data_IF_066158531407
#
_entry.id   IF_066158531407
#
_cell.length_a   1.000
_cell.length_b   1.000
_cell.length_c   1.000
_cell.angle_alpha   90.00
_cell.angle_beta   90.00
_cell.angle_gamma   90.00
#
_symmetry.space_group_name_H-M   'P 1'
#
loop_
_entity.id
_entity.type
_entity.pdbx_description
1 polymer ?
#
# COMPACT_ATOMS: atom_id res chain seq x y z
N UNK A 1 5.74 -19.97 4.13
CA UNK A 1 5.71 -20.71 4.68
C UNK A 1 7.11 -21.01 5.02
N UNK A 2 7.88 -21.92 4.49
CA UNK A 2 9.31 -22.48 4.45
C UNK A 2 10.26 -21.16 5.95
N UNK A 3 10.08 -19.79 5.10
CA UNK A 3 11.06 -19.10 6.33
C UNK A 3 10.18 -18.86 7.25
N UNK A 4 9.45 -18.80 7.87
CA UNK A 4 8.33 -19.10 8.77
C UNK A 4 9.09 -19.71 10.07
N UNK A 5 8.64 -21.46 9.45
CA UNK A 5 9.34 -22.76 10.43
C UNK A 5 10.71 -22.46 10.63
N UNK A 6 11.60 -21.84 9.94
CA UNK A 6 12.70 -22.16 9.94
C UNK A 6 13.60 -20.60 10.53
N UNK A 7 13.30 -19.30 10.96
CA UNK A 7 13.88 -18.71 11.20
C UNK A 7 13.76 -18.61 12.50
N UNK A 8 13.44 -19.27 13.47
CA UNK A 8 13.97 -19.67 14.88
C UNK A 8 14.41 -20.24 15.13
N UNK A 9 15.28 -20.88 14.30
CA UNK A 9 16.52 -22.00 14.57
C UNK A 9 18.04 -20.42 14.09
N UNK A 10 17.59 -19.72 13.78
CA UNK A 10 18.89 -18.48 13.32
C UNK A 10 18.99 -18.02 14.67
N UNK A 11 19.98 -17.92 15.03
CA UNK A 11 20.81 -16.91 15.88
C UNK A 11 20.74 -15.37 15.25
N UNK A 12 19.61 -14.78 15.92
CA UNK A 12 19.56 -13.49 15.49
C UNK A 12 18.82 -12.31 16.71
N UNK A 13 19.13 -11.15 16.68
CA UNK A 13 18.48 -10.41 17.61
C UNK A 13 16.86 -10.46 17.78
N UNK A 14 16.44 -10.89 18.37
CA UNK A 14 14.83 -11.35 18.69
C UNK A 14 13.67 -9.94 18.00
N UNK A 15 14.38 -9.14 18.05
CA UNK A 15 13.62 -7.76 17.32
C UNK A 15 13.56 -7.98 16.23
N UNK A 16 14.96 -7.83 15.48
CA UNK A 16 14.72 -8.07 14.25
C UNK A 16 13.84 -9.58 13.88
N UNK A 17 14.05 -10.44 14.61
CA UNK A 17 13.48 -11.96 13.98
C UNK A 17 12.33 -11.50 13.76
N UNK A 18 11.18 -11.05 14.79
CA UNK A 18 10.14 -10.85 15.17
C UNK A 18 9.36 -9.73 13.86
N UNK A 19 10.38 -8.53 13.90
CA UNK A 19 9.89 -7.85 12.25
C UNK A 19 10.13 -8.48 11.29
N UNK A 20 10.94 -9.41 11.07
CA UNK A 20 11.20 -9.77 9.46
C UNK A 20 10.03 -10.87 9.56
N UNK A 21 9.41 -11.73 10.28
CA UNK A 21 8.55 -12.61 10.72
C UNK A 21 6.87 -11.80 10.37
N UNK A 22 7.11 -10.80 10.92
CA UNK A 22 5.97 -9.96 10.68
C UNK A 22 6.00 -9.22 9.11
N UNK A 23 7.27 -9.20 8.56
CA UNK A 23 7.06 -8.66 7.05
C UNK A 23 7.01 -9.75 5.90
N UNK A 24 7.30 -10.93 6.69
CA UNK A 24 6.86 -12.40 6.12
C UNK A 24 5.43 -12.43 6.12
N UNK A 25 5.09 -12.33 7.11
CA UNK A 25 3.26 -12.60 7.35
C UNK A 25 2.78 -11.95 6.78
N UNK A 26 2.74 -10.60 6.17
CA UNK A 26 2.27 -9.61 5.17
C UNK A 26 2.17 -9.66 3.84
N UNK A 27 3.56 -10.77 3.48
CA UNK A 27 3.39 -11.01 2.00
C UNK A 27 2.73 -11.93 2.12
N UNK A 28 2.18 -12.94 3.07
CA UNK A 28 1.45 -14.32 2.96
C UNK A 28 -0.21 -13.40 3.13
N UNK A 29 -0.76 -12.48 3.70
CA UNK A 29 -1.57 -11.99 3.76
C UNK A 29 -2.11 -11.26 2.64
N UNK A 30 -1.14 -10.50 1.74
CA UNK A 30 -1.40 -10.08 1.02
C UNK A 30 -1.29 -11.01 -0.52
N UNK A 31 -0.82 -12.22 -0.16
CA UNK A 31 -1.03 -13.01 -1.23
C UNK A 31 -2.00 -13.76 -1.36
N UNK A 32 -2.77 -13.70 -0.30
CA UNK A 32 -4.37 -14.66 0.15
C UNK A 32 -5.36 -12.92 -0.03
N UNK A 33 -5.36 -12.54 0.00
CA UNK A 33 -6.00 -10.91 -0.68
C UNK A 33 -6.40 -11.00 -2.32
N UNK A 34 -5.12 -11.31 -2.62
CA UNK A 34 -5.31 -11.48 -4.02
C UNK A 34 -5.93 -12.59 -4.67
N UNK A 35 -5.44 -13.29 -3.91
CA UNK A 35 -6.21 -14.85 -4.47
C UNK A 35 -7.55 -15.14 -4.06
N UNK A 36 -7.97 -15.02 -3.33
CA UNK A 36 -9.49 -14.54 -2.47
C UNK A 36 -10.49 -13.94 -3.69
N UNK A 37 -9.41 -12.83 -3.74
CA UNK A 37 -10.20 -11.53 -4.05
C UNK A 37 -10.17 -11.92 -6.04
N UNK A 38 -9.71 -12.70 -7.13
CA UNK A 38 -9.56 -13.37 -8.03
C UNK A 38 -10.31 -14.66 -7.80
N UNK A 39 -10.16 -15.72 -7.11
CA UNK A 39 -11.20 -16.93 -7.03
C UNK A 39 -11.84 -17.20 -5.67
N UNK A 40 -11.96 -16.40 -4.58
CA UNK A 40 -13.01 -16.30 -3.80
C UNK A 40 -12.27 -17.28 -3.09
N UNK A 41 -13.08 -18.79 -3.03
CA UNK A 41 -12.90 -19.61 -1.91
C UNK A 41 -11.18 -20.17 -2.32
N UNK A 42 -10.17 -19.94 -1.53
CA UNK A 42 -8.88 -21.17 -1.51
C UNK A 42 -8.68 -21.45 -0.05
N UNK A 43 -7.25 -22.82 0.18
CA UNK A 43 -7.29 -23.25 0.76
C UNK A 43 -5.78 -22.64 1.58
N UNK A 44 -6.76 -22.16 2.89
CA UNK A 44 -5.20 -21.29 4.06
C UNK A 44 -4.65 -22.13 4.47
N UNK A 45 -2.87 -22.06 3.73
CA UNK A 45 -1.87 -23.16 4.18
C UNK A 45 -1.17 -22.41 5.04
N UNK A 46 -0.80 -22.36 5.99
CA UNK A 46 -0.06 -21.80 6.83
C UNK A 46 1.60 -22.30 7.11
N UNK A 47 1.54 -23.75 6.72
CA UNK A 47 2.69 -24.39 6.87
C UNK A 47 3.61 -25.16 5.28
N UNK A 48 4.67 -25.44 5.79
CA UNK A 48 5.33 -26.34 4.07
C UNK A 48 4.69 -27.29 3.95
N UNK A 49 4.07 -27.54 2.88
CA UNK A 49 3.48 -28.99 2.63
C UNK A 49 4.62 -29.93 1.85
N UNK A 50 4.54 -31.29 2.39
CA UNK A 50 5.11 -32.47 1.31
C UNK A 50 4.65 -32.22 -0.02
N UNK A 51 5.79 -32.85 -0.59
CA UNK A 51 5.62 -32.97 -1.84
C UNK A 51 4.85 -34.21 -2.46
N UNK A 52 4.53 -34.88 -1.81
CA UNK A 52 3.32 -35.60 -1.78
C UNK A 52 2.09 -35.76 -1.06
N UNK A 53 2.03 -34.31 -0.32
CA UNK A 53 0.87 -34.21 0.58
C UNK A 53 -0.29 -34.09 -0.01
N UNK A 54 -1.74 -34.93 0.06
CA UNK A 54 -2.88 -34.72 -0.21
C UNK A 54 -3.05 -33.26 -0.75
N UNK A 55 -4.49 -33.16 -1.84
CA UNK A 55 -5.12 -31.47 -2.11
C UNK A 55 -5.43 -31.27 -0.76
N UNK A 56 -5.40 -29.87 -0.58
CA UNK A 56 -5.57 -29.45 0.35
C UNK A 56 -7.67 -28.81 0.17
N UNK A 57 -8.52 -28.79 0.67
CA UNK A 57 -10.06 -28.49 0.38
C UNK A 57 -10.09 -26.98 0.14
N UNK A 58 -10.65 -26.57 -0.33
CA UNK A 58 -11.01 -25.26 -0.01
C UNK A 58 -11.26 -24.17 1.00
N UNK A 59 -11.31 -23.28 1.47
CA UNK A 59 -11.49 -22.99 2.66
C UNK A 59 -12.89 -22.31 2.13
N UNK A 60 -13.87 -21.65 3.08
CA UNK A 60 -14.86 -20.47 3.14
C UNK A 60 -14.61 -19.64 2.99
N UNK A 61 -15.32 -18.54 2.42
CA UNK A 61 -14.91 -17.19 1.91
C UNK A 61 -14.55 -16.75 3.52
N UNK A 62 -15.07 -16.28 4.34
CA UNK A 62 -15.31 -16.05 5.19
C UNK A 62 -14.22 -15.83 5.98
N UNK A 63 -13.96 -17.56 6.08
CA UNK A 63 -12.53 -17.95 6.59
C UNK A 63 -10.95 -17.38 6.04
N UNK A 64 -10.82 -17.07 4.92
CA UNK A 64 -10.14 -16.54 4.03
C UNK A 64 -10.00 -15.16 4.59
N UNK A 65 -11.17 -14.52 4.74
CA UNK A 65 -11.42 -12.87 5.24
C UNK A 65 -10.91 -12.70 6.05
N UNK A 66 -11.43 -13.54 7.56
CA UNK A 66 -11.06 -13.35 8.99
C UNK A 66 -9.38 -13.88 8.78
N UNK A 67 -8.99 -14.48 8.08
CA UNK A 67 -7.24 -15.15 8.30
C UNK A 67 -7.22 -13.71 7.86
N UNK A 68 -6.85 -13.01 6.82
CA UNK A 68 -6.35 -11.76 6.39
C UNK A 68 -6.22 -10.99 7.19
N UNK A 69 -7.55 -10.44 8.24
CA UNK A 69 -7.68 -9.58 8.50
C UNK A 69 -7.15 -9.68 10.07
N UNK A 70 -7.21 -10.49 10.62
CA UNK A 70 -6.24 -11.10 11.85
C UNK A 70 -4.85 -11.40 12.09
N UNK A 71 -4.47 -11.65 10.55
CA UNK A 71 -2.63 -11.80 10.61
C UNK A 71 -2.34 -10.00 10.26
N UNK A 72 -2.74 -8.86 9.31
CA UNK A 72 -2.79 -7.83 9.38
C UNK A 72 -2.95 -7.16 10.55
N UNK A 73 -3.94 -7.35 11.26
CA UNK A 73 -4.39 -6.88 12.68
C UNK A 73 -2.97 -7.02 13.74
N UNK A 74 -2.73 -8.53 13.72
CA UNK A 74 -1.21 -9.20 14.73
C UNK A 74 0.33 -8.57 14.06
N UNK A 75 0.47 -8.36 12.71
CA UNK A 75 1.76 -8.07 12.35
C UNK A 75 1.80 -6.33 12.63
N UNK A 76 0.61 -5.52 12.31
CA UNK A 76 0.21 -4.20 12.63
C UNK A 76 0.92 -3.82 14.06
N UNK A 77 0.33 -4.74 14.56
CA UNK A 77 1.41 -4.57 16.34
C UNK A 77 2.79 -4.74 16.41
N UNK A 78 2.86 -5.28 15.76
CA UNK A 78 4.53 -5.83 15.96
C UNK A 78 5.54 -4.72 15.12
N UNK A 79 5.19 -4.56 13.43
CA UNK A 79 5.80 -3.49 13.13
C UNK A 79 5.75 -1.55 13.52
N UNK A 80 7.42 -1.51 12.71
CA UNK A 80 7.48 0.25 13.65
C UNK A 80 6.64 0.96 12.54
N UNK A 81 6.53 2.00 12.82
CA UNK A 81 5.49 3.36 12.55
C UNK A 81 6.44 3.72 11.70
N UNK A 82 8.12 3.65 11.59
CA UNK A 82 9.42 4.18 10.74
C UNK A 82 10.31 3.91 10.91
N UNK A 83 11.00 3.61 9.41
CA UNK A 83 12.06 3.06 9.78
C UNK A 83 13.41 4.04 9.56
N UNK A 84 14.07 4.42 10.78
CA UNK A 84 15.00 5.29 10.97
C UNK A 84 16.70 4.94 9.98
N UNK A 85 16.29 4.20 9.45
CA UNK A 85 17.49 4.16 7.76
C UNK A 85 17.72 4.99 7.11
N UNK A 86 18.58 5.02 6.28
CA UNK A 86 18.53 5.88 5.63
C UNK A 86 18.00 5.42 4.48
N UNK A 87 18.27 5.84 2.85
CA UNK A 87 17.15 5.60 1.90
C UNK A 87 17.62 4.27 1.64
N UNK A 88 19.12 3.65 1.61
CA UNK A 88 19.85 2.40 1.12
C UNK A 88 19.56 1.39 1.83
N UNK A 89 19.08 1.57 3.03
CA UNK A 89 18.96 0.65 4.05
C UNK A 89 17.62 -0.29 4.15
N UNK A 90 16.88 1.06 4.63
CA UNK A 90 15.53 0.45 4.67
C UNK A 90 14.21 0.83 4.00
N UNK A 91 14.42 1.42 3.37
CA UNK A 91 13.39 2.53 2.49
C UNK A 91 13.21 1.11 1.45
N UNK A 92 11.62 1.28 1.91
CA UNK A 92 10.36 -0.33 0.85
C UNK A 92 10.38 -0.98 1.83
N UNK A 93 11.10 -0.80 3.11
CA UNK A 93 10.30 -2.16 4.03
C UNK A 93 8.53 -1.81 5.23
N UNK A 94 8.13 -2.79 5.33
CA UNK A 94 6.94 -3.08 5.50
C UNK A 94 7.00 -2.33 6.92
N UNK A 95 5.85 -1.21 6.57
CA UNK A 95 5.75 -0.35 7.97
C UNK A 95 4.09 -0.78 8.68
N UNK A 96 3.99 -0.44 9.80
CA UNK A 96 2.82 -0.70 10.55
C UNK A 96 1.78 -0.03 9.70
N UNK A 97 2.07 1.33 8.88
CA UNK A 97 0.83 1.95 8.19
C UNK A 97 0.50 0.97 6.92
N UNK A 98 1.45 0.35 6.57
CA UNK A 98 1.72 -0.45 5.20
C UNK A 98 0.08 -1.57 5.36
N UNK A 99 0.44 -2.04 6.93
CA UNK A 99 -0.07 -3.27 6.87
C UNK A 99 -1.70 -2.71 7.63
N UNK A 100 -1.73 -1.73 8.22
CA UNK A 100 -3.10 -0.69 8.49
C UNK A 100 -4.28 -0.81 7.06
N UNK A 101 -3.01 0.22 6.49
CA UNK A 101 -3.57 0.40 4.59
C UNK A 101 -3.75 -0.66 4.02
N UNK A 102 -3.52 -1.87 4.06
CA UNK A 102 -3.46 -3.06 3.48
C UNK A 102 -4.78 -3.66 3.89
N UNK A 103 -5.49 -3.65 5.51
CA UNK A 103 -6.00 -4.28 6.09
C UNK A 103 -7.26 -3.56 5.90
N UNK A 104 -7.63 -1.96 6.08
CA UNK A 104 -8.44 -1.00 5.38
C UNK A 104 -8.59 -1.39 3.87
N UNK A 105 -7.85 -1.96 3.05
CA UNK A 105 -8.19 -2.33 1.94
C UNK A 105 -9.18 -3.52 1.95
N UNK A 106 -8.54 -4.58 2.40
CA UNK A 106 -8.86 -5.90 2.41
C UNK A 106 -10.52 -5.85 3.15
N UNK A 107 -10.50 -4.93 4.69
CA UNK A 107 -12.06 -5.13 4.93
C UNK A 107 -13.28 -4.00 4.45
N UNK A 108 -12.79 -3.15 3.16
CA UNK A 108 -13.42 -2.59 2.26
C UNK A 108 -14.28 -3.73 1.20
N UNK A 109 -13.10 -4.30 0.70
CA UNK A 109 -13.82 -5.20 -0.05
C UNK A 109 -13.98 -6.65 0.33
N UNK A 110 -14.10 -6.91 1.97
CA UNK A 110 -14.95 -7.63 2.08
C UNK A 110 -16.60 -7.06 2.91
N UNK A 111 -16.36 -5.78 2.65
CA UNK A 111 -18.02 -5.26 3.46
C UNK A 111 -18.03 -5.01 4.42
N UNK A 112 -16.88 -5.55 5.11
CA UNK A 112 -16.46 -4.79 6.84
C UNK A 112 -15.83 -3.18 6.96
N UNK A 113 -17.15 -2.72 6.61
CA UNK A 113 -16.46 -1.39 6.93
C UNK A 113 -16.21 -0.71 8.23
N UNK A 114 -16.85 -1.14 9.67
CA UNK A 114 -16.33 -1.17 10.81
C UNK A 114 -14.52 -1.38 10.91
N UNK A 115 -13.99 -2.40 10.14
CA UNK A 115 -12.69 -2.38 10.49
C UNK A 115 -11.63 -2.03 9.48
N UNK A 116 -12.75 -1.49 8.02
CA UNK A 116 -12.18 -0.49 7.19
C UNK A 116 -11.68 0.81 7.76
N UNK A 117 -12.49 1.50 8.24
CA UNK A 117 -12.79 2.85 9.01
C UNK A 117 -12.00 2.60 10.32
N UNK A 118 -11.96 1.73 11.24
CA UNK A 118 -10.95 1.60 12.33
C UNK A 118 -9.74 1.84 12.02
N UNK A 119 -9.10 0.65 10.81
CA UNK A 119 -7.56 1.11 10.39
C UNK A 119 -7.56 2.25 9.96
N UNK A 120 -8.06 2.99 8.83
CA UNK A 120 -7.77 4.00 8.53
C UNK A 120 -7.64 5.08 9.03
N UNK A 121 -8.81 5.01 9.91
CA UNK A 121 -8.60 6.21 11.30
C UNK A 121 -7.48 6.10 11.82
N UNK A 122 -7.09 5.06 12.38
CA UNK A 122 -5.50 4.53 13.47
C UNK A 122 -4.28 5.30 12.76
N UNK A 123 -4.13 5.01 10.88
CA UNK A 123 -3.21 6.03 10.31
C UNK A 123 -3.43 7.42 10.67
N UNK A 124 -4.51 7.80 9.91
CA UNK A 124 -4.65 8.90 10.17
C UNK A 124 -4.55 9.57 11.59
N UNK A 125 -4.91 9.19 12.58
CA UNK A 125 -4.38 9.79 13.79
C UNK A 125 -3.13 9.55 14.47
N UNK A 126 -2.54 8.81 14.10
CA UNK A 126 -1.04 8.71 14.13
C UNK A 126 0.17 10.31 13.36
N UNK A 127 -0.53 10.57 12.29
CA UNK A 127 -0.14 11.96 11.80
C UNK A 127 1.54 11.48 11.25
N UNK A 128 1.53 10.57 10.97
CA UNK A 128 2.78 10.27 10.29
C UNK A 128 2.52 10.29 8.59
N UNK A 129 1.41 10.40 7.88
CA UNK A 129 1.28 10.49 6.37
C UNK A 129 0.24 11.85 6.59
N UNK A 130 0.40 12.18 5.24
CA UNK A 130 -0.69 13.40 5.01
C UNK A 130 -0.73 13.65 3.71
N UNK A 131 -1.79 14.38 3.45
CA UNK A 131 -1.70 14.21 1.76
C UNK A 131 -0.54 15.15 1.37
N UNK A 132 -0.09 14.78 0.09
CA UNK A 132 0.66 15.48 -0.55
C UNK A 132 0.05 17.06 -1.26
N UNK A 133 0.99 18.09 -0.92
CA UNK A 133 0.17 19.10 -1.51
C UNK A 133 1.15 20.53 -1.77
N UNK A 134 0.81 20.37 -3.29
CA UNK A 134 1.69 21.89 -3.98
C UNK A 134 1.36 22.63 -3.23
N UNK A 135 2.40 24.05 -2.83
CA UNK A 135 2.41 25.16 -1.90
C UNK A 135 2.45 26.21 -3.24
N UNK A 136 3.08 26.48 -3.91
CA UNK A 136 2.74 27.28 -5.05
C UNK A 136 2.46 26.87 -6.50
N UNK A 137 2.00 27.25 -7.71
CA UNK A 137 1.63 27.28 -9.15
C UNK A 137 2.73 28.02 -10.10
N UNK A 138 2.94 27.64 -10.79
CA UNK A 138 4.03 28.55 -12.01
C UNK A 138 2.52 29.44 -12.90
N UNK A 139 2.85 29.74 -13.54
CA UNK A 139 1.97 30.80 -14.58
C UNK A 139 1.21 29.81 -15.88
N UNK A 140 1.83 29.48 -16.09
CA UNK A 140 1.25 28.26 -16.74
C UNK A 140 0.39 27.24 -16.22
N UNK A 141 0.52 26.77 -15.05
CA UNK A 141 -0.32 26.22 -14.19
C UNK A 141 -1.77 26.99 -13.65
N UNK A 142 -1.52 28.51 -13.44
CA UNK A 142 -2.41 29.00 -12.88
C UNK A 142 -3.29 28.90 -14.43
N UNK A 143 -2.81 29.50 -15.65
CA UNK A 143 -3.71 29.43 -16.60
C UNK A 143 -4.41 28.46 -17.19
N UNK A 144 -3.80 27.45 -16.71
CA UNK A 144 -4.86 25.87 -17.13
C UNK A 144 -5.58 25.75 -16.31
N UNK A 145 -5.55 25.59 -14.81
CA UNK A 145 -6.22 26.08 -13.70
C UNK A 145 -7.70 26.72 -14.09
N UNK A 146 -7.46 27.60 -14.90
CA UNK A 146 -8.69 28.75 -14.93
C UNK A 146 -8.98 28.50 -16.19
N UNK A 147 -8.55 27.61 -17.11
CA UNK A 147 -9.26 27.43 -18.24
C UNK A 147 -10.01 26.00 -17.98
N UNK A 148 -9.39 24.71 -16.88
CA UNK A 148 -10.57 23.76 -16.96
C UNK A 148 -11.48 24.04 -16.10
N UNK A 149 -11.11 25.50 -14.99
CA UNK A 149 -12.22 25.98 -13.94
C UNK A 149 -13.22 26.62 -14.81
N UNK A 150 -13.16 26.83 -15.96
CA UNK A 150 -13.98 27.95 -17.08
C UNK A 150 -15.51 27.43 -17.06
N UNK A 151 -15.98 25.74 -16.17
CA UNK A 151 -17.38 25.29 -16.70
C UNK A 151 -17.67 25.17 -14.87
N UNK A 152 -17.01 25.78 -13.79
CA UNK A 152 -17.53 25.07 -12.65
C UNK A 152 -17.64 26.51 -12.02
N UNK A 153 -19.11 26.67 -11.63
CA UNK A 153 -19.51 27.48 -10.84
C UNK A 153 -19.23 27.85 -9.20
N UNK A 154 -17.50 28.27 -9.44
CA UNK A 154 -16.95 28.01 -8.10
C UNK A 154 -17.85 28.78 -6.63
N UNK A 155 -18.40 29.83 -6.84
CA UNK A 155 -19.35 30.60 -6.02
C UNK A 155 -20.33 30.06 -5.30
N UNK A 156 -21.70 29.39 -6.51
CA UNK A 156 -22.37 28.66 -5.99
C UNK A 156 -22.04 27.00 -5.65
N UNK A 157 -21.24 26.45 -5.58
CA UNK A 157 -20.43 25.24 -4.81
C UNK A 157 -19.52 26.08 -3.55
N UNK A 158 -19.15 27.29 -3.18
CA UNK A 158 -18.43 27.19 -2.10
C UNK A 158 -17.12 26.71 -2.19
N UNK A 159 -16.85 26.63 -3.03
CA UNK A 159 -14.83 26.15 -3.42
C UNK A 159 -14.11 27.20 -4.01
N UNK A 160 -13.70 27.41 -3.41
CA UNK A 160 -11.88 28.25 -3.46
C UNK A 160 -11.23 28.08 -4.40
N UNK A 161 -11.06 28.86 -5.18
CA UNK A 161 -10.06 28.44 -6.53
C UNK A 161 -8.96 28.03 -6.49
N UNK A 162 -8.28 28.66 -5.89
CA UNK A 162 -6.54 28.86 -5.47
C UNK A 162 -6.43 27.32 -4.76
N UNK A 163 -7.37 27.05 -4.19
CA UNK A 163 -7.73 25.47 -3.44
C UNK A 163 -7.89 24.10 -4.37
N UNK A 164 -8.77 24.66 -5.23
CA UNK A 164 -9.17 23.85 -6.48
C UNK A 164 -7.86 23.92 -7.48
N UNK A 165 -6.93 24.89 -7.87
CA UNK A 165 -5.98 24.87 -8.82
C UNK A 165 -4.88 23.88 -7.74
N UNK A 166 -5.01 23.89 -6.76
CA UNK A 166 -3.42 23.68 -6.17
C UNK A 166 -3.82 22.22 -6.08
N UNK A 167 -4.87 21.56 -5.57
CA UNK A 167 -5.27 20.21 -5.50
C UNK A 167 -5.51 19.75 -6.54
N UNK A 168 -5.52 20.14 -7.81
CA UNK A 168 -5.74 19.80 -9.66
C UNK A 168 -4.28 19.12 -9.45
N UNK A 169 -3.14 20.53 -9.53
CA UNK A 169 -1.58 19.99 -9.70
C UNK A 169 -1.23 19.13 -8.67
N UNK A 170 -1.59 19.37 -7.11
CA UNK A 170 -0.90 18.23 -6.38
C UNK A 170 -1.10 16.70 -6.67
N UNK A 171 -2.38 16.45 -7.17
CA UNK A 171 -2.24 15.01 -8.14
C UNK A 171 -1.65 14.77 -9.05
N UNK A 172 -1.49 15.46 -9.99
CA UNK A 172 -0.76 15.30 -11.29
C UNK A 172 0.87 14.95 -10.43
N UNK A 173 1.22 16.22 -9.54
CA UNK A 173 2.74 16.18 -9.76
C UNK A 173 2.86 14.94 -8.09
N UNK A 174 1.95 14.35 -7.82
CA UNK A 174 2.30 12.87 -6.98
C UNK A 174 3.00 12.08 -7.49
N UNK A 175 2.41 12.00 -8.87
CA UNK A 175 2.82 10.44 -10.13
C UNK A 175 4.23 11.26 -10.61
N UNK A 176 4.84 12.37 -10.49
CA UNK A 176 6.00 12.60 -11.16
C UNK A 176 7.38 12.19 -10.00
N UNK A 177 8.43 11.83 -11.12
CA UNK A 177 9.57 10.86 -10.30
C UNK A 177 10.35 11.56 -9.41
N UNK A 178 10.18 13.28 -9.24
CA UNK A 178 11.05 14.25 -8.12
C UNK A 178 9.98 14.03 -7.18
N UNK A 179 8.89 13.58 -7.25
CA UNK A 179 8.04 13.40 -5.91
C UNK A 179 7.75 12.03 -5.59
N UNK A 180 8.13 11.20 -6.34
CA UNK A 180 8.70 9.47 -5.83
C UNK A 180 9.65 9.36 -4.97
N UNK A 181 9.62 10.33 -3.86
CA UNK A 181 10.67 10.23 -2.58
C UNK A 181 10.42 9.57 -1.03
N UNK A 182 11.09 8.75 -0.50
CA UNK A 182 10.28 8.31 0.80
C UNK A 182 10.05 9.60 1.40
N UNK A 183 10.29 10.63 1.80
CA UNK A 183 10.37 11.78 2.11
C UNK A 183 8.81 12.26 1.90
N UNK A 184 7.97 11.78 0.79
CA UNK A 184 6.45 12.25 0.25
C UNK A 184 5.74 11.88 1.30
N UNK A 185 5.17 13.06 2.25
CA UNK A 185 4.32 12.29 3.51
C UNK A 185 2.84 11.71 2.86
N UNK A 186 2.51 11.45 1.55
CA UNK A 186 1.54 10.66 1.19
C UNK A 186 1.90 9.03 0.60
N UNK A 187 2.75 9.19 0.43
CA UNK A 187 3.20 7.24 0.36
C UNK A 187 3.36 6.73 1.90
N UNK A 188 2.50 5.73 1.69
CA UNK A 188 2.55 4.66 2.77
C UNK A 188 3.37 3.81 2.26
N UNK A 189 3.55 2.74 1.25
CA UNK A 189 4.44 2.06 1.23
C UNK A 189 4.69 1.88 -0.11
N UNK A 190 5.41 2.06 -1.04
CA UNK A 190 6.49 1.85 -2.73
C UNK A 190 6.95 0.91 -2.91
N UNK A 191 6.92 0.34 -3.86
CA UNK A 191 7.98 -0.56 -4.80
C UNK A 191 8.86 0.70 -5.89
N UNK A 192 10.13 0.42 -5.24
CA UNK A 192 11.57 1.01 -6.43
C UNK A 192 11.66 0.37 -7.50
N UNK A 193 11.66 0.95 -8.60
CA UNK A 193 12.21 0.13 -9.56
C UNK A 193 13.88 1.07 -9.80
N UNK A 194 14.69 0.51 -9.93
CA UNK A 194 15.98 1.11 -10.96
C UNK A 194 16.25 0.40 -12.31
N UNK A 195 16.96 1.44 -13.30
CA UNK A 195 17.05 1.19 -14.41
C UNK A 195 17.95 0.27 -14.46
N UNK A 196 18.72 0.12 -13.79
CA UNK A 196 19.74 -0.65 -14.36
C UNK A 196 19.72 -2.49 -13.75
N UNK A 197 18.92 -2.43 -12.18
CA UNK A 197 18.76 -3.83 -11.71
C UNK A 197 17.39 -4.27 -11.77
N UNK A 198 16.34 -3.66 -12.07
CA UNK A 198 15.12 -4.46 -12.56
C UNK A 198 14.43 -3.54 -13.50
N UNK A 199 14.33 -4.10 -14.91
CA UNK A 199 13.56 -4.15 -15.49
C UNK A 199 12.32 -3.57 -15.78
N UNK A 200 11.58 -2.57 -15.03
CA UNK A 200 10.25 -2.78 -15.01
C UNK A 200 9.25 -2.85 -16.47
N UNK A 201 9.07 -4.65 -16.64
CA UNK A 201 8.13 -4.47 -17.15
C UNK A 201 6.60 -4.37 -17.37
N UNK A 202 6.53 -4.07 -16.14
CA UNK A 202 4.94 -3.31 -15.77
C UNK A 202 4.39 -2.47 -16.58
N UNK A 203 5.34 -1.58 -17.32
CA UNK A 203 4.81 -0.89 -18.14
C UNK A 203 4.30 -1.40 -19.75
N UNK A 204 4.73 -3.14 -19.79
CA UNK A 204 4.83 -3.83 -20.83
C UNK A 204 3.72 -4.72 -20.80
N UNK A 205 3.17 -5.02 -19.54
CA UNK A 205 2.43 -5.20 -19.30
C UNK A 205 0.60 -4.57 -19.05
N UNK A 206 0.78 -3.47 -18.85
CA UNK A 206 -0.19 -2.67 -18.12
C UNK A 206 -0.45 -1.40 -19.27
N UNK A 207 0.33 -1.28 -19.58
CA UNK A 207 0.18 0.49 -20.55
C UNK A 207 0.23 -0.02 -22.03
N UNK A 208 -1.01 0.42 -22.48
CA UNK A 208 -0.81 0.92 -23.91
C UNK A 208 0.27 2.39 -24.31
N UNK A 209 1.27 2.14 -24.62
CA UNK A 209 2.39 2.99 -24.33
C UNK A 209 1.49 4.35 -25.14
N UNK A 210 1.98 5.75 -24.55
CA UNK A 210 1.13 6.93 -25.27
C UNK A 210 1.58 7.64 -26.57
N UNK A 211 2.84 6.68 -26.71
CA UNK A 211 3.35 6.78 -28.00
C UNK A 211 2.57 6.06 -29.47
N UNK A 212 1.42 5.06 -29.20
CA UNK A 212 0.90 4.39 -29.94
C UNK A 212 -0.55 4.96 -30.43
N UNK A 213 -1.07 6.35 -29.69
CA UNK A 213 -2.33 6.66 -30.41
C UNK A 213 -1.77 7.88 -31.29
#
# INVERSE_FOLDING_TARGET
NNFLEKVDNCEMDETLKERMKAEARFFRAQAYLDLTTKFGKVPVVTTVMEYDAPNVPRDPVDKVQSFILDELAAIAAVLPDKYNGGYTEETGRITRAAALALRARAALYFGNYTEAEASANTIIKEGHHSLFRVTSLNEAQRKEAEELGQFIDFEAKGIDKDKFAKGLFSYEALWHHDNASPSNPEYIQTREYMNDDNNNDWARYTYIRPSQM
#
